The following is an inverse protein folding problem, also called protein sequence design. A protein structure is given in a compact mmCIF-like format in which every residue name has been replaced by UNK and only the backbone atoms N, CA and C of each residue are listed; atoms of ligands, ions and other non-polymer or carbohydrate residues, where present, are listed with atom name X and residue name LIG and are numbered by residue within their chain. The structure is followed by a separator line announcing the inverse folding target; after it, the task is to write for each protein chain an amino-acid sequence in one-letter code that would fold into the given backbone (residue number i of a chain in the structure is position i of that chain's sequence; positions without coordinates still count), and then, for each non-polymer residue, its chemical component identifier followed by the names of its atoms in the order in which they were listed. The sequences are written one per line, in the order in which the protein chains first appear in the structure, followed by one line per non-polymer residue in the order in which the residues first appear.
data_IF_511151618975
#
_entry.id   IF_511151618975
#
_cell.length_a   1.000
_cell.length_b   1.000
_cell.length_c   1.000
_cell.angle_alpha   90.00
_cell.angle_beta   90.00
_cell.angle_gamma   90.00
#
_symmetry.space_group_name_H-M   'P 1'
#
loop_
_entity.id
_entity.type
_entity.pdbx_description
1 polymer ?
#
# COMPACT_ATOMS: atom_id res chain seq x y z
N UNK A 1 2.69 -38.46 -46.01
CA UNK A 1 3.36 -38.64 -44.94
C UNK A 1 4.16 -37.04 -44.24
N UNK A 2 3.69 -35.57 -43.87
CA UNK A 2 4.46 -34.99 -43.41
C UNK A 2 4.10 -34.83 -41.83
N UNK A 3 4.79 -34.88 -41.02
CA UNK A 3 4.21 -34.56 -39.62
C UNK A 3 4.64 -33.24 -39.48
N UNK A 4 4.23 -32.04 -38.86
CA UNK A 4 4.21 -31.03 -38.68
C UNK A 4 4.91 -30.62 -37.28
N UNK A 5 6.43 -30.06 -37.65
CA UNK A 5 7.10 -29.75 -36.07
C UNK A 5 6.81 -28.77 -35.54
N UNK A 6 6.16 -28.91 -34.63
CA UNK A 6 6.21 -28.06 -33.42
C UNK A 6 7.16 -27.48 -32.84
N UNK A 7 7.33 -26.27 -32.63
CA UNK A 7 8.20 -25.26 -31.89
C UNK A 7 8.04 -25.82 -30.04
N UNK A 8 8.55 -26.28 -29.45
CA UNK A 8 8.95 -26.56 -27.74
C UNK A 8 8.84 -24.90 -27.31
N UNK A 9 7.47 -24.93 -27.27
CA UNK A 9 6.87 -24.34 -25.79
C UNK A 9 8.37 -23.81 -24.99
N UNK A 10 8.63 -22.47 -24.24
CA UNK A 10 9.14 -22.59 -23.30
C UNK A 10 8.41 -22.42 -22.33
N UNK A 11 9.38 -23.16 -21.46
CA UNK A 11 9.13 -23.38 -19.83
C UNK A 11 8.14 -22.03 -19.25
N UNK A 12 6.87 -22.00 -19.05
CA UNK A 12 6.68 -20.98 -18.02
C UNK A 12 7.14 -21.31 -16.50
N UNK A 13 8.55 -21.06 -16.40
CA UNK A 13 8.67 -20.66 -15.02
C UNK A 13 7.44 -20.10 -14.32
N UNK A 14 6.15 -20.66 -13.87
CA UNK A 14 5.56 -19.41 -12.81
C UNK A 14 6.24 -19.51 -11.81
N UNK A 15 7.00 -18.15 -11.81
CA UNK A 15 7.41 -17.53 -10.92
C UNK A 15 6.39 -17.41 -9.76
N UNK A 16 6.47 -18.17 -8.59
CA UNK A 16 5.45 -17.85 -7.24
C UNK A 16 6.34 -17.15 -6.75
N UNK A 17 5.62 -16.10 -6.87
CA UNK A 17 6.46 -14.77 -6.34
C UNK A 17 5.44 -14.46 -4.89
N UNK A 18 5.81 -15.20 -3.41
CA UNK A 18 4.96 -14.91 -2.57
C UNK A 18 5.61 -13.38 -2.20
N UNK A 19 5.16 -12.20 -2.39
CA UNK A 19 5.27 -11.07 -2.31
C UNK A 19 4.71 -10.99 -0.84
N UNK A 20 4.80 -9.99 0.04
CA UNK A 20 4.34 -9.57 0.76
C UNK A 20 2.48 -9.06 0.95
N UNK A 21 1.69 -10.31 0.40
CA UNK A 21 0.58 -9.93 0.16
C UNK A 21 -0.72 -9.14 0.56
N UNK A 22 -0.16 -9.14 1.83
CA UNK A 22 -1.16 -7.93 2.52
C UNK A 22 -1.38 -6.79 2.64
N UNK A 23 -0.49 -5.67 2.81
CA UNK A 23 -0.48 -4.46 2.30
C UNK A 23 -0.66 -4.12 0.80
N UNK A 24 0.31 -4.99 0.02
CA UNK A 24 -0.12 -4.58 -1.25
C UNK A 24 -1.16 -5.29 -2.41
N UNK A 25 -2.17 -6.46 -1.35
CA UNK A 25 -3.16 -6.82 -2.04
C UNK A 25 -3.95 -5.83 -1.53
N UNK A 26 -4.19 -4.97 -0.28
CA UNK A 26 -5.09 -3.94 -0.07
C UNK A 26 -5.31 -2.88 -1.51
N UNK A 27 -3.61 -2.69 -1.61
CA UNK A 27 -3.32 -1.35 -2.13
C UNK A 27 -4.17 -2.14 -3.86
N UNK A 28 -3.97 -3.43 -4.35
CA UNK A 28 -4.66 -3.64 -5.64
C UNK A 28 -6.37 -3.91 -5.47
N UNK A 29 -6.87 -4.01 -4.78
CA UNK A 29 -7.86 -3.64 -3.72
C UNK A 29 -8.85 -2.52 -4.08
N UNK A 30 -7.70 -1.54 -3.20
CA UNK A 30 -8.36 -0.21 -3.46
C UNK A 30 -7.82 0.70 -4.65
N UNK A 31 -6.99 0.48 -5.56
CA UNK A 31 -7.21 0.75 -7.15
C UNK A 31 -8.67 0.00 -7.96
N UNK A 32 -8.79 -0.88 -7.69
CA UNK A 32 -9.58 -1.86 -8.39
C UNK A 32 -11.13 -1.04 -8.23
N UNK A 33 -11.20 -0.64 -6.91
CA UNK A 33 -12.34 -0.23 -6.41
C UNK A 33 -12.19 1.78 -6.89
N UNK A 34 -10.95 2.29 -7.74
CA UNK A 34 -11.09 3.48 -8.05
C UNK A 34 -11.09 4.35 -6.80
N UNK A 35 -10.01 4.10 -5.77
CA UNK A 35 -9.86 5.01 -4.95
C UNK A 35 -8.78 5.74 -5.28
N UNK A 36 -9.38 7.14 -4.53
CA UNK A 36 -8.47 8.15 -4.63
C UNK A 36 -7.31 8.47 -3.29
N UNK A 37 -6.10 8.85 -3.43
CA UNK A 37 -5.00 9.09 -2.21
C UNK A 37 -5.20 10.58 -1.97
N UNK A 38 -4.73 10.91 -0.87
CA UNK A 38 -4.58 12.52 0.12
C UNK A 38 -2.66 12.54 -0.54
N UNK A 39 -2.73 13.73 -0.90
CA UNK A 39 -0.83 13.98 -1.84
C UNK A 39 0.15 13.59 -0.44
N UNK A 40 -0.31 13.55 0.55
CA UNK A 40 0.55 13.33 2.11
C UNK A 40 0.48 11.75 2.73
N UNK A 41 -0.12 11.10 2.16
CA UNK A 41 -0.61 10.02 2.41
C UNK A 41 0.18 8.65 2.13
N UNK A 42 0.67 7.86 2.95
CA UNK A 42 1.86 7.24 2.86
C UNK A 42 2.24 6.70 1.42
N UNK A 43 3.71 6.72 1.27
CA UNK A 43 4.66 6.32 0.42
C UNK A 43 5.20 5.06 0.42
N UNK A 44 5.70 4.33 -0.62
CA UNK A 44 6.12 3.00 -0.84
C UNK A 44 7.42 3.32 -0.36
N UNK A 45 8.24 2.69 0.30
CA UNK A 45 9.56 2.44 0.83
C UNK A 45 10.54 1.07 0.39
N UNK A 46 11.50 0.76 -0.21
CA UNK A 46 12.03 0.07 -0.74
C UNK A 46 13.67 0.47 -1.06
N UNK A 47 14.70 -0.98 -1.08
CA UNK A 47 15.74 -1.14 -0.58
C UNK A 47 16.20 -1.26 -1.61
N UNK A 48 17.42 -0.69 -2.93
CA UNK A 48 17.38 -0.76 -3.61
C UNK A 48 18.88 -1.86 -3.69
N UNK A 49 18.76 -2.61 -4.27
CA UNK A 49 20.07 -4.17 -3.93
C UNK A 49 20.99 -3.90 -4.10
N UNK A 50 21.52 -3.07 -5.19
CA UNK A 50 22.69 -2.83 -5.41
C UNK A 50 24.11 -1.70 -4.43
N UNK A 51 22.93 -0.89 -3.78
CA UNK A 51 23.57 0.03 -2.83
C UNK A 51 22.85 0.51 -1.82
N UNK A 52 21.94 -0.65 -1.10
CA UNK A 52 21.11 -0.36 0.48
C UNK A 52 20.53 0.74 0.87
N UNK A 53 20.21 1.76 -0.10
CA UNK A 53 19.60 3.04 -0.32
C UNK A 53 18.02 2.54 -0.40
N UNK A 54 17.67 3.47 0.64
CA UNK A 54 16.02 3.48 0.75
C UNK A 54 15.45 4.33 -0.17
N UNK A 55 14.95 4.19 -0.79
CA UNK A 55 13.79 4.86 -2.12
C UNK A 55 12.36 5.23 -1.42
N UNK A 56 11.66 6.36 -1.34
CA UNK A 56 10.32 6.37 -0.94
C UNK A 56 9.72 6.92 -2.30
N UNK A 57 8.73 6.36 -2.41
CA UNK A 57 8.10 6.83 -4.11
C UNK A 57 6.56 6.65 -3.85
N UNK A 58 5.67 7.62 -4.49
CA UNK A 58 4.38 7.65 -3.94
C UNK A 58 3.92 5.85 -4.75
N UNK A 59 2.60 5.58 -3.70
CA UNK A 59 1.94 4.36 -4.35
C UNK A 59 1.24 4.97 -5.51
N UNK A 60 2.09 4.10 -6.48
CA UNK A 60 1.37 4.03 -7.78
C UNK A 60 -0.53 3.52 -8.01
N UNK A 61 -0.97 4.29 -8.73
CA UNK A 61 -1.77 3.81 -9.84
C UNK A 61 -3.47 4.34 -8.77
N UNK A 62 -2.82 5.51 -7.71
CA UNK A 62 -4.05 6.55 -7.15
C UNK A 62 -4.09 7.98 -7.83
N UNK A 63 -5.40 8.49 -8.20
CA UNK A 63 -5.46 9.69 -8.02
C UNK A 63 -5.31 10.19 -6.95
N UNK A 64 -4.65 11.62 -6.89
CA UNK A 64 -4.36 12.22 -6.09
C UNK A 64 -4.93 13.43 -5.66
N UNK A 65 -5.68 13.82 -4.22
CA UNK A 65 -6.06 14.85 -3.66
C UNK A 65 -6.12 15.46 -3.13
N UNK A 66 -5.50 17.19 -3.11
CA UNK A 66 -5.05 18.06 -2.28
C UNK A 66 -5.53 17.56 -0.72
N UNK A 67 -4.31 17.73 0.43
CA UNK A 67 -4.56 17.15 1.39
C UNK A 67 -6.05 18.24 2.59
N UNK A 68 -6.16 18.94 2.28
CA UNK A 68 -7.42 19.82 2.57
C UNK A 68 -8.94 19.02 1.92
N UNK A 69 -8.70 18.43 0.96
CA UNK A 69 -10.25 18.03 0.56
C UNK A 69 -10.94 17.69 1.80
N UNK A 70 -12.07 17.86 1.55
CA UNK A 70 -13.45 16.52 2.14
C UNK A 70 -13.83 16.20 1.21
N UNK A 71 -14.08 14.68 1.24
CA UNK A 71 -14.59 13.56 0.05
C UNK A 71 -15.95 13.35 0.33
N UNK A 72 -17.07 13.13 0.26
CA UNK A 72 -18.35 12.64 0.75
C UNK A 72 -18.67 11.87 -0.15
N UNK A 73 -18.20 11.78 -1.78
CA UNK A 73 -18.59 10.61 -2.71
C UNK A 73 -17.56 9.91 -2.72
N UNK A 74 -16.79 8.97 -2.70
CA UNK A 74 -15.56 8.12 -3.43
C UNK A 74 -14.80 7.09 -2.30
N UNK A 75 -14.38 6.47 -2.97
CA UNK A 75 -13.12 5.39 -1.99
C UNK A 75 -11.88 5.98 -1.56
N UNK A 76 -11.57 6.18 -0.15
CA UNK A 76 -10.26 7.18 -0.29
C UNK A 76 -9.22 5.58 0.66
N UNK A 77 -8.13 5.82 0.06
CA UNK A 77 -7.12 4.73 0.29
C UNK A 77 -6.31 5.58 1.51
N UNK A 78 -6.21 5.41 2.47
CA UNK A 78 -5.50 5.76 3.40
C UNK A 78 -4.69 5.24 4.57
N UNK A 79 -2.75 5.29 4.51
CA UNK A 79 -2.01 4.25 4.60
C UNK A 79 -1.47 5.04 5.69
N UNK A 80 -0.84 4.47 7.04
CA UNK A 80 -0.57 4.82 7.97
C UNK A 80 0.93 4.44 7.79
N UNK A 81 1.74 5.14 8.38
CA UNK A 81 3.63 5.35 8.69
C UNK A 81 3.56 4.63 10.10
N UNK A 82 3.82 2.89 10.35
CA UNK A 82 3.67 2.59 11.77
C UNK A 82 5.48 2.27 11.71
N UNK A 83 6.38 2.44 10.73
CA UNK A 83 7.99 2.04 10.98
C UNK A 83 8.33 1.21 10.70
N UNK A 84 7.40 0.49 10.19
CA UNK A 84 7.97 -0.88 8.74
C UNK A 84 8.99 -0.98 8.33
N UNK A 85 10.17 -2.02 8.27
CA UNK A 85 10.94 -1.91 7.75
C UNK A 85 10.80 -2.08 6.13
N UNK A 86 11.46 -1.16 5.23
CA UNK A 86 11.35 -1.34 3.67
C UNK A 86 11.26 -2.60 3.76
N UNK A 87 10.68 -2.63 1.87
CA UNK A 87 10.24 -3.99 1.29
C UNK A 87 11.90 -4.37 1.29
N UNK A 88 11.81 -5.81 1.44
CA UNK A 88 13.41 -6.12 1.11
C UNK A 88 13.37 -6.65 -0.31
N UNK A 89 14.79 -7.04 -0.99
CA UNK A 89 14.23 -7.38 -2.56
C UNK A 89 14.64 -9.05 -2.39
N UNK A 90 14.70 -9.37 -1.47
CA UNK A 90 14.72 -11.21 -1.75
C UNK A 90 13.17 -12.07 -1.19
N UNK A 91 12.74 -12.56 -1.54
CA UNK A 91 11.63 -13.51 -0.76
C UNK A 91 11.89 -13.66 0.46
N UNK A 92 11.54 -12.63 1.96
CA UNK A 92 11.22 -12.76 3.03
C UNK A 92 10.60 -13.16 3.50
N UNK A 93 10.54 -14.02 4.10
CA UNK A 93 8.95 -13.76 5.48
C UNK A 93 9.31 -12.52 6.53
N UNK A 94 8.07 -11.72 6.22
CA UNK A 94 8.00 -10.67 7.46
C UNK A 94 8.30 -11.17 9.04
N UNK A 95 8.61 -10.27 9.40
CA UNK A 95 9.35 -10.43 10.50
C UNK A 95 8.59 -9.75 12.21
N UNK A 96 8.26 -10.35 13.01
CA UNK A 96 7.08 -10.42 13.85
C UNK A 96 7.56 -9.14 14.89
N UNK A 97 8.27 -9.07 15.19
CA UNK A 97 9.14 -7.75 15.90
C UNK A 97 8.61 -6.69 14.84
N UNK A 98 8.71 -6.50 13.69
CA UNK A 98 8.43 -5.10 13.14
C UNK A 98 6.65 -5.43 12.58
N UNK A 99 6.11 -6.66 13.07
CA UNK A 99 4.73 -6.16 12.55
C UNK A 99 4.15 -4.85 13.06
N UNK A 100 3.38 -4.35 12.33
CA UNK A 100 2.96 -2.75 12.55
C UNK A 100 0.78 -3.17 12.12
N UNK A 101 0.70 -4.68 12.21
CA UNK A 101 -0.89 -4.52 11.16
C UNK A 101 -1.89 -3.91 12.49
N UNK A 102 -1.40 -3.96 13.84
CA UNK A 102 -2.57 -3.36 14.79
C UNK A 102 -1.82 -2.04 15.16
N UNK A 103 -0.98 -1.89 14.54
CA UNK A 103 -0.31 -0.01 14.61
C UNK A 103 -1.61 1.23 14.24
N UNK A 104 -2.26 1.26 13.04
CA UNK A 104 -3.22 2.04 12.91
C UNK A 104 -4.47 2.08 13.79
N UNK A 105 -4.62 0.53 13.96
CA UNK A 105 -5.96 0.32 14.69
C UNK A 105 -5.66 1.23 16.08
N UNK A 106 -4.85 1.67 17.16
CA UNK A 106 -4.52 2.11 17.58
C UNK A 106 -4.02 3.91 17.55
N UNK A 107 -3.86 4.09 16.47
CA UNK A 107 -3.56 5.75 16.53
C UNK A 107 -4.95 6.48 16.84
N UNK A 108 -4.51 7.43 17.57
CA UNK A 108 -5.84 8.05 18.03
C UNK A 108 -6.53 9.17 16.35
N UNK A 109 -5.44 9.23 15.63
CA UNK A 109 -5.93 9.97 14.23
C UNK A 109 -6.78 8.86 13.69
N UNK A 110 -6.61 7.87 13.36
CA UNK A 110 -7.08 6.89 12.82
C UNK A 110 -8.77 6.55 13.10
N UNK A 111 -8.34 6.44 14.46
CA UNK A 111 -9.82 6.59 15.15
C UNK A 111 -10.35 7.70 14.77
N UNK A 112 -10.32 8.66 15.31
CA UNK A 112 -10.94 10.32 14.59
C UNK A 112 -11.12 9.96 13.13
N UNK A 113 -10.58 9.77 12.69
CA UNK A 113 -10.84 9.41 11.18
C UNK A 113 -12.26 8.12 10.39
N UNK A 114 -12.17 7.19 11.72
CA UNK A 114 -13.60 6.69 11.44
C UNK A 114 -14.54 7.07 12.45
N UNK A 115 -14.33 7.72 13.27
CA UNK A 115 -15.36 8.56 14.28
C UNK A 115 -16.01 9.82 13.38
N UNK A 116 -14.92 10.29 12.55
CA UNK A 116 -15.59 11.65 11.21
C UNK A 116 -16.57 10.68 10.66
N UNK A 117 -15.87 9.63 9.67
CA UNK A 117 -16.53 9.05 8.77
C UNK A 117 -17.88 8.69 9.18
N UNK A 118 -17.99 7.75 10.55
CA UNK A 118 -19.56 7.09 10.91
C UNK A 118 -20.24 8.30 11.31
N UNK A 119 -20.12 9.56 11.99
CA UNK A 119 -21.06 10.68 12.21
C UNK A 119 -21.55 11.59 10.88
N UNK A 120 -20.53 12.00 9.72
CA UNK A 120 -20.91 12.73 8.95
C UNK A 120 -20.89 12.06 7.58
N UNK A 121 -20.47 10.40 6.92
CA UNK A 121 -19.90 10.41 5.80
C UNK A 121 -18.57 10.97 5.57
N UNK A 122 -17.96 12.06 5.84
CA UNK A 122 -16.75 12.61 5.11
C UNK A 122 -15.61 12.14 5.48
N UNK A 123 -14.68 12.02 4.11
CA UNK A 123 -13.77 11.58 4.77
C UNK A 123 -12.37 12.93 4.32
N UNK A 124 -11.76 12.96 5.46
CA UNK A 124 -10.83 13.62 5.58
C UNK A 124 -9.55 13.60 5.71
N UNK A 125 -8.28 14.12 5.59
CA UNK A 125 -6.95 14.02 5.75
C UNK A 125 -6.90 14.43 7.84
N UNK A 126 -6.86 13.77 8.52
CA UNK A 126 -6.95 14.38 9.99
C UNK A 126 -5.84 14.43 10.65
N UNK A 127 -4.66 14.03 9.54
CA UNK A 127 -2.87 13.78 9.90
C UNK A 127 -2.14 14.97 9.53
N UNK A 128 -2.86 15.95 8.71
CA UNK A 128 -2.42 17.26 8.19
C UNK A 128 -1.24 16.84 8.00
N UNK A 129 -1.04 15.54 6.91
CA UNK A 129 0.73 15.87 6.43
C UNK A 129 0.23 13.80 6.33
N UNK A 130 1.90 13.63 6.43
CA UNK A 130 1.79 12.08 6.58
C UNK A 130 1.32 11.03 8.11
N UNK A 131 0.54 10.20 7.34
CA UNK A 131 -0.30 9.60 8.75
C UNK A 131 0.62 9.06 9.29
N UNK A 132 0.91 8.66 10.85
CA UNK A 132 2.11 8.32 11.31
C UNK A 132 1.20 7.37 12.51
N UNK A 133 2.01 6.25 12.99
CA UNK A 133 1.50 5.37 14.05
C UNK A 133 1.58 6.00 14.97
N UNK A 134 1.76 7.25 15.72
CA UNK A 134 1.93 7.67 17.18
C UNK A 134 1.32 6.49 18.27
N UNK A 135 2.17 5.83 18.88
CA UNK A 135 1.58 5.46 19.91
C UNK A 135 2.19 5.66 21.64
#
# INVERSE_FOLDING_TARGET
KKSPLFPSLPSLSLFSHAVSLLPQGLYAIARSARAVMFESNVRCQFLLPDTGQVVTEKLFGFPLLPDDTTVTQDVVAVGFDCGAPPEPADNIPPNAATDTHEGPRRSPLAQEQMDIFLRSGEIKNVCGGTCKCTL
#
